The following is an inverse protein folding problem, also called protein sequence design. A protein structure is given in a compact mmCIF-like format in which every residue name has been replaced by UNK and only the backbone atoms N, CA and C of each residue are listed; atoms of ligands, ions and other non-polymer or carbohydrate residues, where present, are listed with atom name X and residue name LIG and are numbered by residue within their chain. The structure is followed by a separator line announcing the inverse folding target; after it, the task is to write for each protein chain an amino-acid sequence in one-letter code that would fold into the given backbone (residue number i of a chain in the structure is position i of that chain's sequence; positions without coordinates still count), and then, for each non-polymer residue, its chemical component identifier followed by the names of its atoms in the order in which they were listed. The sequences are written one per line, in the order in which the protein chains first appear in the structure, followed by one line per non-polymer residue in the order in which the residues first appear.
data_IF_019952137567
#
_entry.id   IF_019952137567
#
_cell.length_a   1.000
_cell.length_b   1.000
_cell.length_c   1.000
_cell.angle_alpha   90.00
_cell.angle_beta   90.00
_cell.angle_gamma   90.00
#
_symmetry.space_group_name_H-M   'P 1'
#
loop_
_entity.id
_entity.type
_entity.pdbx_description
1 polymer ?
#
# COMPACT_ATOMS: atom_id res chain seq x y z
N UNK A 1 15.54 -1.55 30.44
CA UNK A 1 14.89 -0.85 30.57
C UNK A 1 14.03 0.08 29.90
N UNK A 2 13.09 0.53 29.26
CA UNK A 2 12.40 1.19 28.02
C UNK A 2 12.99 2.76 28.42
N UNK A 3 13.21 3.35 29.78
CA UNK A 3 13.87 4.33 29.80
C UNK A 3 14.98 4.50 29.35
N UNK A 4 16.12 3.85 29.61
CA UNK A 4 17.35 3.55 28.81
C UNK A 4 17.67 3.43 27.04
N UNK A 5 16.49 3.24 26.32
CA UNK A 5 16.60 3.18 25.26
C UNK A 5 16.45 4.65 23.92
N UNK A 6 17.10 4.71 23.37
CA UNK A 6 17.66 6.27 22.78
C UNK A 6 16.40 5.80 21.52
N UNK A 7 16.00 7.49 20.93
CA UNK A 7 15.02 7.21 19.80
C UNK A 7 16.11 6.43 18.41
N UNK A 8 16.89 6.56 18.64
CA UNK A 8 17.50 6.32 17.54
C UNK A 8 17.67 4.52 17.56
N UNK A 9 18.15 3.91 18.77
CA UNK A 9 18.23 2.80 18.92
C UNK A 9 16.75 1.99 18.89
N UNK A 10 15.77 2.61 19.53
CA UNK A 10 14.32 2.17 18.28
C UNK A 10 14.00 2.38 17.31
N UNK A 11 14.15 3.09 16.38
CA UNK A 11 14.00 3.18 15.41
C UNK A 11 14.30 2.28 14.19
N UNK A 12 15.94 1.99 15.08
CA UNK A 12 16.50 1.14 14.05
C UNK A 12 15.77 -0.17 14.34
N UNK A 13 15.00 -0.94 15.66
CA UNK A 13 14.93 -1.85 16.08
C UNK A 13 13.79 -2.21 15.13
N UNK A 14 12.81 -0.83 14.56
CA UNK A 14 11.83 -0.84 14.21
C UNK A 14 11.97 -0.95 12.41
N UNK A 15 13.05 -0.52 12.09
CA UNK A 15 13.34 -0.59 10.69
C UNK A 15 13.73 -2.40 10.38
N UNK A 16 14.22 -2.59 11.45
CA UNK A 16 14.64 -3.96 10.90
C UNK A 16 14.12 -4.88 10.86
N UNK A 17 12.96 -4.88 11.36
CA UNK A 17 11.81 -5.82 10.96
C UNK A 17 11.13 -5.37 9.95
N UNK A 18 10.93 -4.60 9.15
CA UNK A 18 10.07 -3.99 8.15
C UNK A 18 10.31 -2.47 7.68
N UNK A 19 10.29 -2.34 6.34
CA UNK A 19 10.27 -1.27 6.24
C UNK A 19 9.48 -0.29 6.65
N UNK A 20 9.32 0.92 6.80
CA UNK A 20 8.39 1.84 7.27
C UNK A 20 8.39 3.43 6.72
N UNK A 21 7.41 4.27 6.29
CA UNK A 21 7.40 5.14 5.65
C UNK A 21 7.66 6.38 6.75
N UNK A 22 7.94 7.64 6.97
CA UNK A 22 8.75 8.77 7.43
C UNK A 22 7.62 8.47 8.76
N UNK A 23 6.49 8.88 8.10
CA UNK A 23 5.08 9.24 8.70
C UNK A 23 4.87 8.33 9.85
N UNK A 24 4.84 6.91 9.38
CA UNK A 24 4.68 5.67 9.93
C UNK A 24 6.07 5.96 11.42
N UNK A 25 6.87 6.03 10.97
CA UNK A 25 8.41 5.87 11.78
C UNK A 25 8.09 6.85 12.99
N UNK A 26 7.70 8.21 12.63
CA UNK A 26 7.24 9.48 13.22
C UNK A 26 6.43 9.00 13.97
N UNK A 27 5.30 8.02 13.68
CA UNK A 27 3.64 8.51 14.73
C UNK A 27 4.54 6.79 15.58
N UNK A 28 4.80 6.06 15.29
CA UNK A 28 5.62 5.10 16.36
C UNK A 28 6.32 5.69 17.17
N UNK A 29 7.15 6.87 16.78
CA UNK A 29 7.90 7.03 18.39
C UNK A 29 7.79 8.43 19.06
N UNK A 30 6.47 8.97 18.30
CA UNK A 30 5.66 9.81 19.42
C UNK A 30 5.05 9.52 20.69
N UNK A 31 4.71 8.35 20.92
CA UNK A 31 3.95 8.16 22.27
C UNK A 31 5.27 7.88 23.40
N UNK A 32 6.17 7.92 22.67
CA UNK A 32 7.95 7.88 23.49
C UNK A 32 8.76 8.67 23.56
N UNK A 33 8.98 9.75 22.98
CA UNK A 33 10.04 10.86 22.40
C UNK A 33 9.57 12.32 22.11
N UNK A 34 10.18 13.44 22.53
CA UNK A 34 9.55 14.28 21.97
C UNK A 34 9.71 14.93 20.55
N UNK A 35 9.22 16.05 19.91
CA UNK A 35 9.13 16.06 18.77
C UNK A 35 10.42 16.48 17.62
N UNK A 36 10.93 17.31 18.98
CA UNK A 36 12.65 17.92 18.23
C UNK A 36 13.89 16.13 18.14
N UNK A 37 13.40 15.41 18.97
CA UNK A 37 14.31 13.76 19.18
C UNK A 37 13.63 13.46 18.15
N UNK A 38 12.47 13.12 17.29
CA UNK A 38 12.28 12.59 16.41
C UNK A 38 12.56 13.33 15.31
N UNK A 39 12.68 14.04 14.90
CA UNK A 39 13.10 15.09 14.03
C UNK A 39 14.31 14.33 13.55
N UNK A 40 15.24 14.75 14.71
CA UNK A 40 16.79 14.40 14.62
C UNK A 40 17.00 13.02 14.04
N UNK A 41 16.49 11.68 14.51
CA UNK A 41 16.08 10.72 14.02
C UNK A 41 16.15 10.35 12.80
N UNK A 42 14.65 10.98 12.27
CA UNK A 42 14.42 10.89 11.14
C UNK A 42 15.24 11.39 10.01
N UNK A 43 15.79 12.12 10.13
CA UNK A 43 17.00 12.85 9.41
C UNK A 43 18.24 12.16 9.55
N UNK A 44 18.58 11.22 10.42
CA UNK A 44 19.22 10.44 10.37
C UNK A 44 19.52 9.13 9.68
N UNK A 45 17.71 8.60 9.63
CA UNK A 45 17.49 7.55 9.32
C UNK A 45 17.65 7.84 7.94
N UNK A 46 17.07 8.71 7.19
CA UNK A 46 16.99 9.50 5.89
C UNK A 46 18.64 9.97 5.52
N UNK A 47 19.19 10.20 5.81
CA UNK A 47 20.73 10.51 5.33
C UNK A 47 21.73 8.73 5.33
N UNK A 48 21.19 8.05 6.17
CA UNK A 48 22.16 6.51 6.16
C UNK A 48 21.25 5.79 5.35
N UNK A 49 19.70 5.99 4.67
CA UNK A 49 19.22 5.22 3.76
C UNK A 49 18.28 4.11 4.32
N UNK A 50 18.59 4.08 5.87
CA UNK A 50 18.16 3.00 6.66
C UNK A 50 15.92 3.12 6.59
N UNK A 51 15.48 4.51 6.00
CA UNK A 51 14.15 5.00 5.69
C UNK A 51 14.24 5.82 4.42
N UNK A 52 13.12 5.39 3.26
CA UNK A 52 13.44 5.74 2.47
C UNK A 52 11.77 5.08 1.74
N UNK A 53 10.76 6.37 1.72
CA UNK A 53 9.74 6.30 1.33
C UNK A 53 9.58 5.22 -0.15
N UNK A 54 10.39 5.97 -1.12
CA UNK A 54 10.15 5.19 -2.44
C UNK A 54 10.48 3.81 -2.36
N UNK A 55 11.55 3.63 -1.41
CA UNK A 55 11.58 1.61 -1.20
C UNK A 55 10.59 1.14 -0.48
N UNK A 56 9.98 2.05 0.64
CA UNK A 56 8.51 1.65 1.13
C UNK A 56 7.78 1.52 0.41
N UNK A 57 7.26 2.46 -0.40
CA UNK A 57 6.29 2.38 -1.81
C UNK A 57 6.53 1.02 -2.23
N UNK A 58 7.27 0.64 -2.79
CA UNK A 58 7.77 -0.51 -3.72
C UNK A 58 7.41 -1.81 -2.86
N UNK A 59 7.61 -2.02 -1.29
CA UNK A 59 8.07 -2.94 -1.05
C UNK A 59 6.05 -3.62 -1.28
N UNK A 60 5.49 -2.44 -0.78
CA UNK A 60 3.78 -2.45 -0.09
C UNK A 60 3.56 -2.57 -1.26
N UNK A 61 3.56 -2.08 -2.35
CA UNK A 61 2.97 -2.45 -3.43
C UNK A 61 2.91 -4.05 -4.09
N UNK A 62 4.52 -4.03 -3.59
CA UNK A 62 4.42 -5.69 -4.34
C UNK A 62 3.92 -6.77 -2.94
N UNK A 63 3.44 -6.71 -1.92
CA UNK A 63 2.78 -7.36 -0.94
C UNK A 63 0.99 -7.17 -0.88
N UNK A 64 0.83 -5.85 -1.51
CA UNK A 64 -0.54 -5.33 -1.56
C UNK A 64 -0.91 -6.48 -2.75
N UNK A 65 -0.71 -5.86 -3.50
CA UNK A 65 -0.85 -6.78 -4.96
C UNK A 65 -0.57 -8.52 -5.14
N UNK A 66 0.06 -8.58 -4.58
CA UNK A 66 0.30 -10.22 -3.88
C UNK A 66 -0.92 -10.59 -3.29
N UNK A 67 -1.78 -9.75 -2.16
CA UNK A 67 -3.15 -9.61 -1.88
C UNK A 67 -4.36 -9.66 -2.57
N UNK A 68 -4.06 -9.57 -3.48
CA UNK A 68 -5.23 -9.19 -4.74
C UNK A 68 -5.84 -8.09 -4.67
N UNK A 69 -5.25 -7.29 -4.01
CA UNK A 69 -5.48 -5.24 -3.94
C UNK A 69 -5.07 -5.12 -5.40
N UNK A 70 -5.83 -3.67 -5.72
CA UNK A 70 -5.55 -3.10 -7.19
C UNK A 70 -4.50 -1.78 -7.12
N UNK A 71 -4.81 -1.17 -7.87
CA UNK A 71 -3.56 0.20 -7.98
C UNK A 71 -3.84 0.97 -7.16
N UNK A 72 -5.66 1.71 -7.44
CA UNK A 72 -6.27 2.56 -6.88
C UNK A 72 -6.21 2.58 -5.42
N UNK A 73 -6.23 1.70 -4.60
CA UNK A 73 -6.83 1.24 -3.17
C UNK A 73 -5.07 1.32 -2.71
N UNK A 74 -4.45 0.57 -3.30
CA UNK A 74 -2.74 0.69 -3.21
C UNK A 74 -2.08 2.35 -3.05
N UNK A 75 -2.46 3.06 -3.83
CA UNK A 75 -2.16 4.52 -3.51
C UNK A 75 -2.73 5.00 -2.47
N UNK A 76 -3.96 5.01 -2.55
CA UNK A 76 -4.53 5.50 -1.24
C UNK A 76 -4.18 5.22 0.23
N UNK A 77 -3.85 4.03 0.24
CA UNK A 77 -3.34 3.31 1.40
C UNK A 77 -2.02 4.39 1.78
N UNK A 78 -0.72 3.87 0.55
CA UNK A 78 0.44 4.63 0.45
C UNK A 78 0.71 6.54 0.99
N UNK A 79 -0.66 7.26 0.10
CA UNK A 79 -1.12 8.43 0.28
C UNK A 79 -1.75 8.79 2.11
N UNK A 80 -2.11 7.65 2.65
CA UNK A 80 -2.78 7.96 3.73
C UNK A 80 -1.64 7.46 5.12
N UNK A 81 -0.41 7.10 4.64
CA UNK A 81 0.89 6.47 5.31
C UNK A 81 2.11 7.81 4.92
N UNK A 82 1.94 8.79 4.19
CA UNK A 82 2.20 9.76 3.54
C UNK A 82 3.26 10.18 2.73
N UNK A 83 3.50 8.97 2.18
CA UNK A 83 4.08 8.65 0.57
C UNK A 83 3.75 9.98 -0.12
N UNK A 84 4.58 11.01 -0.77
CA UNK A 84 3.92 11.44 -1.57
C UNK A 84 3.61 10.90 -3.22
N UNK A 85 2.81 11.75 -3.50
CA UNK A 85 1.67 11.49 -5.07
C UNK A 85 2.80 11.18 -6.13
N UNK A 86 3.84 11.50 -6.44
CA UNK A 86 5.00 11.36 -7.27
C UNK A 86 5.93 10.28 -6.84
N UNK A 87 5.76 10.26 -5.26
CA UNK A 87 6.77 8.75 -5.44
C UNK A 87 5.77 7.46 -5.65
N UNK A 88 4.74 7.78 -5.49
CA UNK A 88 4.00 6.55 -5.85
C UNK A 88 3.65 6.37 -6.84
N UNK A 89 3.07 7.53 -7.48
CA UNK A 89 2.99 7.01 -9.18
C UNK A 89 4.51 6.43 -9.88
N UNK A 90 5.38 6.93 -9.42
CA UNK A 90 6.46 6.19 -10.06
C UNK A 90 7.13 5.04 -9.57
N UNK A 91 6.30 4.84 -8.17
CA UNK A 91 6.66 3.37 -7.64
C UNK A 91 5.56 2.05 -8.68
N UNK A 92 4.18 2.57 -8.68
CA UNK A 92 3.51 2.00 -9.39
C UNK A 92 3.73 1.48 -10.87
N UNK A 93 3.98 2.98 -11.66
CA UNK A 93 4.74 2.63 -12.95
C UNK A 93 6.03 1.22 -12.93
N UNK A 94 6.98 1.66 -12.06
CA UNK A 94 8.43 0.90 -12.23
C UNK A 94 7.85 -0.96 -11.60
N UNK A 95 6.87 -0.76 -10.90
CA UNK A 95 6.54 -1.96 -10.50
C UNK A 95 6.18 -3.32 -11.38
N UNK A 96 5.82 -2.75 -12.53
CA UNK A 96 5.08 -2.85 -13.68
C UNK A 96 4.73 -4.00 -13.51
N UNK A 97 2.91 -4.33 -12.78
CA UNK A 97 2.07 -5.01 -12.79
C UNK A 97 1.25 -5.26 -13.72
N UNK A 98 1.16 -6.25 -14.34
CA UNK A 98 -0.23 -6.45 -14.75
C UNK A 98 -1.60 -6.49 -13.97
N UNK A 99 -2.04 -5.30 -14.04
CA UNK A 99 -3.19 -5.45 -13.12
C UNK A 99 -4.37 -6.23 -13.75
N UNK A 100 -4.54 -6.28 -14.76
CA UNK A 100 -5.70 -6.77 -15.78
C UNK A 100 -5.49 -8.20 -15.77
N UNK A 101 -3.94 -8.87 -15.74
CA UNK A 101 -3.71 -10.35 -15.47
C UNK A 101 -4.13 -10.53 -13.96
N UNK A 102 -3.98 -9.96 -12.81
CA UNK A 102 -4.11 -9.90 -11.66
C UNK A 102 -5.97 -10.07 -11.66
N UNK A 103 -6.31 -9.12 -11.84
CA UNK A 103 -8.11 -9.27 -11.64
C UNK A 103 -8.32 -10.54 -12.03
N UNK A 104 -7.67 -11.10 -13.46
CA UNK A 104 -8.35 -12.02 -13.96
C UNK A 104 -8.40 -13.63 -13.52
N UNK A 105 -7.10 -13.60 -12.32
CA UNK A 105 -6.71 -14.63 -11.41
C UNK A 105 -7.58 -14.67 -10.38
N UNK A 106 -7.96 -13.00 -9.92
CA UNK A 106 -9.31 -13.34 -9.09
C UNK A 106 -10.31 -13.57 -9.32
N UNK A 107 -10.74 -13.39 -10.60
CA UNK A 107 -11.79 -13.79 -10.83
C UNK A 107 -12.41 -15.32 -11.16
N UNK A 108 -11.30 -16.18 -11.64
CA UNK A 108 -11.08 -17.38 -11.80
C UNK A 108 -10.91 -18.13 -10.54
N UNK A 109 -10.54 -17.64 -9.24
CA UNK A 109 -10.56 -18.24 -8.30
C UNK A 109 -12.54 -18.13 -7.22
N UNK A 110 -13.17 -17.25 -8.44
CA UNK A 110 -14.48 -17.11 -7.97
C UNK A 110 -15.35 -17.82 -9.18
N UNK A 111 -14.94 -18.74 -9.71
CA UNK A 111 -15.59 -19.63 -10.22
C UNK A 111 -16.57 -20.72 -9.94
N UNK A 112 -18.01 -20.66 -10.53
CA UNK A 112 -18.54 -19.86 -11.66
C UNK A 112 -19.23 -18.73 -10.96
N UNK A 113 -19.25 -17.81 -12.23
CA UNK A 113 -19.23 -16.18 -11.62
C UNK A 113 -20.94 -16.00 -11.87
N UNK A 114 -21.18 -14.94 -11.30
CA UNK A 114 -23.11 -15.13 -11.18
C UNK A 114 -23.86 -14.53 -12.59
N UNK A 115 -24.65 -15.09 -12.50
CA UNK A 115 -25.35 -14.83 -14.07
C UNK A 115 -26.10 -13.44 -13.83
N UNK A 116 -26.84 -13.45 -12.81
CA UNK A 116 -27.82 -12.56 -12.18
C UNK A 116 -26.89 -11.29 -12.55
N UNK A 117 -27.44 -10.54 -12.88
CA UNK A 117 -27.19 -8.84 -13.06
C UNK A 117 -27.27 -7.97 -11.50
N UNK A 118 -28.10 -8.42 -10.64
CA UNK A 118 -27.64 -7.71 -9.25
C UNK A 118 -26.32 -8.25 -8.70
N UNK A 119 -26.35 -9.84 -8.54
CA UNK A 119 -24.68 -9.81 -8.23
C UNK A 119 -23.64 -9.88 -9.31
N UNK A 120 -23.62 -9.36 -10.22
CA UNK A 120 -22.84 -8.80 -10.95
C UNK A 120 -22.13 -7.63 -10.56
N UNK A 121 -23.04 -6.59 -10.22
CA UNK A 121 -22.61 -5.45 -9.84
C UNK A 121 -22.03 -5.27 -8.68
N UNK A 122 -22.97 -6.02 -7.27
CA UNK A 122 -22.34 -6.24 -6.13
C UNK A 122 -20.77 -6.99 -6.02
N UNK A 123 -20.60 -7.87 -7.19
CA UNK A 123 -18.97 -8.03 -7.27
C UNK A 123 -18.31 -7.44 -7.87
N UNK A 124 -18.41 -6.32 -9.02
CA UNK A 124 -18.12 -5.28 -9.36
C UNK A 124 -17.73 -3.88 -8.28
N UNK A 125 -18.80 -4.23 -7.38
CA UNK A 125 -18.51 -2.82 -6.37
C UNK A 125 -17.40 -3.44 -5.40
N UNK A 126 -17.38 -4.85 -5.10
CA UNK A 126 -16.31 -5.41 -4.00
C UNK A 126 -14.87 -5.42 -4.79
N UNK A 127 -15.15 -5.51 -6.27
CA UNK A 127 -13.57 -5.35 -6.82
C UNK A 127 -13.21 -3.84 -6.64
N UNK A 128 -14.15 -3.06 -7.18
CA UNK A 128 -13.66 -1.42 -6.92
C UNK A 128 -13.44 -1.19 -5.44
N UNK A 129 -13.82 -2.01 -4.37
CA UNK A 129 -13.61 -1.68 -2.98
C UNK A 129 -12.08 -1.97 -3.28
N UNK A 130 -11.50 -3.25 -3.89
CA UNK A 130 -10.61 -3.43 -3.72
C UNK A 130 -8.96 -3.20 -4.35
N UNK A 131 -9.69 -1.76 -5.22
CA UNK A 131 -8.78 -1.00 -5.74
C UNK A 131 -8.18 -1.03 -7.34
N UNK A 132 -9.25 -1.34 -8.24
CA UNK A 132 -9.38 -2.12 -9.38
C UNK A 132 -10.14 -0.70 -9.99
N UNK A 133 -10.26 -0.03 -11.11
CA UNK A 133 -11.09 1.27 -12.09
C UNK A 133 -12.31 0.33 -12.53
N UNK A 134 -13.05 1.06 -12.56
CA UNK A 134 -14.69 0.42 -13.01
C UNK A 134 -14.56 0.00 -14.36
N UNK A 135 -13.22 0.76 -14.77
CA UNK A 135 -13.22 0.56 -16.49
C UNK A 135 -12.76 -0.24 -16.24
N UNK A 136 -11.18 -1.52 -16.19
CA UNK A 136 -11.03 -2.38 -16.27
C UNK A 136 -12.07 -3.33 -15.69
N UNK A 137 -12.62 -3.01 -14.59
CA UNK A 137 -13.58 -4.26 -14.07
C UNK A 137 -14.63 -4.54 -14.89
N UNK A 138 -15.08 -3.46 -15.86
CA UNK A 138 -15.70 -3.89 -16.77
C UNK A 138 -15.94 -4.63 -18.03
N UNK A 139 -14.19 -4.12 -18.03
CA UNK A 139 -13.93 -4.77 -19.42
C UNK A 139 -13.80 -6.33 -19.01
N UNK A 140 -13.05 -7.44 -17.59
CA UNK A 140 -13.10 -8.26 -17.12
C UNK A 140 -14.36 -9.25 -16.89
N UNK A 141 -15.50 -7.89 -16.60
CA UNK A 141 -16.50 -8.85 -15.85
C UNK A 141 -17.71 -7.36 -16.57
N UNK A 142 -17.99 -8.00 -17.42
CA UNK A 142 -19.44 -6.98 -17.97
C UNK A 142 -20.26 -7.37 -17.39
N UNK A 143 -21.11 -6.47 -16.75
CA UNK A 143 -22.70 -6.93 -17.07
C UNK A 143 -23.66 -6.79 -18.16
N UNK A 144 -24.19 -8.31 -18.13
CA UNK A 144 -24.92 -8.23 -19.36
C UNK A 144 -25.86 -7.06 -18.91
N UNK A 145 -26.08 -6.59 -20.66
CA UNK A 145 -27.17 -5.33 -21.36
C UNK A 145 -28.45 -6.38 -21.17
N UNK A 146 -29.52 -5.93 -20.84
CA UNK A 146 -30.94 -6.09 -21.27
C UNK A 146 -31.59 -5.79 -22.15
#
# INVERSE_FOLDING_TARGET
NKKNVTPLAKAMKLLARRDHSVRELQQKLKSYYPAHEIEHVIERCLQENWLNDARFAESYIRSRSSGGYGPLRIALELQQKGVEKETIRLALREAEIDWQALLLRLLERRQPLPDDVAARYKLQNALQRKGFSLDLIQRCLPVAEI
#
